data_IF_136906011508
#
_entry.id   IF_136906011508
#
_cell.length_a   1.000
_cell.length_b   1.000
_cell.length_c   1.000
_cell.angle_alpha   90.00
_cell.angle_beta   90.00
_cell.angle_gamma   90.00
#
_symmetry.space_group_name_H-M   'P 1'
#
loop_
_entity.id
_entity.type
_entity.pdbx_description
1 polymer ?
#
# COMPACT_ATOMS: atom_id res chain seq x y z
N UNK A 1 -22.85 13.41 8.71
CA UNK A 1 -22.79 13.78 6.98
C UNK A 1 -22.73 11.91 6.28
N UNK A 2 -23.23 12.51 5.39
CA UNK A 2 -23.94 10.97 4.01
C UNK A 2 -21.87 10.59 3.76
N UNK A 3 -21.95 9.37 3.44
CA UNK A 3 -21.01 8.70 2.64
C UNK A 3 -20.35 9.65 1.74
N UNK A 4 -21.54 10.20 0.92
CA UNK A 4 -20.81 10.89 -0.19
C UNK A 4 -20.43 12.24 -0.26
N UNK A 5 -20.97 13.09 0.59
CA UNK A 5 -20.39 13.84 1.23
C UNK A 5 -18.93 13.83 2.30
N UNK A 6 -18.89 12.98 2.61
CA UNK A 6 -17.44 12.60 3.23
C UNK A 6 -16.56 12.28 2.35
N UNK A 7 -16.90 11.30 0.88
CA UNK A 7 -16.61 11.13 -0.10
C UNK A 7 -15.74 12.48 -0.57
N UNK A 8 -16.38 13.51 -0.84
CA UNK A 8 -16.47 14.80 -1.53
C UNK A 8 -15.62 15.71 -0.75
N UNK A 9 -15.62 15.79 0.48
CA UNK A 9 -15.25 16.47 1.36
C UNK A 9 -13.68 16.23 1.39
N UNK A 10 -13.32 14.68 1.52
CA UNK A 10 -12.35 13.74 1.28
C UNK A 10 -11.17 14.31 -0.06
N UNK A 11 -12.22 14.14 -1.12
CA UNK A 11 -11.41 14.38 -1.98
C UNK A 11 -11.46 13.14 -3.15
N UNK A 12 -12.21 11.93 -2.68
CA UNK A 12 -12.04 10.79 -2.79
C UNK A 12 -13.14 10.66 -4.10
N UNK A 13 -13.60 11.52 -4.83
CA UNK A 13 -14.43 11.52 -6.02
C UNK A 13 -13.79 11.63 -6.95
N UNK A 14 -13.62 10.98 -8.30
CA UNK A 14 -13.23 11.32 -9.27
C UNK A 14 -14.26 11.66 -10.32
N UNK A 15 -15.02 10.49 -10.85
CA UNK A 15 -15.84 10.70 -11.67
C UNK A 15 -17.42 9.58 -10.89
N UNK A 16 -18.41 10.07 -11.17
CA UNK A 16 -19.69 9.58 -10.73
C UNK A 16 -20.82 9.79 -12.10
N UNK A 17 -21.59 8.30 -12.01
CA UNK A 17 -22.29 8.73 -13.01
C UNK A 17 -23.49 9.06 -13.02
N UNK A 18 -24.45 9.54 -11.99
CA UNK A 18 -25.58 9.86 -11.74
C UNK A 18 -25.71 10.48 -10.05
N UNK A 19 -24.58 11.51 -9.97
CA UNK A 19 -24.50 12.12 -8.25
C UNK A 19 -26.01 12.51 -7.52
N UNK A 20 -26.61 12.87 -7.88
CA UNK A 20 -28.39 12.87 -7.16
C UNK A 20 -29.00 12.01 -7.28
N UNK A 21 -28.95 11.10 -7.82
CA UNK A 21 -29.72 9.50 -8.53
C UNK A 21 -29.22 8.33 -6.95
N UNK A 22 -27.45 8.51 -7.08
CA UNK A 22 -26.94 7.83 -6.25
C UNK A 22 -27.15 8.38 -4.85
N UNK A 23 -27.14 9.72 -4.49
CA UNK A 23 -27.52 10.10 -3.41
C UNK A 23 -28.46 10.08 -2.93
N UNK A 24 -29.82 10.10 -3.59
CA UNK A 24 -31.04 9.78 -3.08
C UNK A 24 -31.34 8.16 -2.95
N UNK A 25 -30.89 7.47 -3.27
CA UNK A 25 -30.81 5.73 -3.07
C UNK A 25 -30.11 5.11 -2.22
N UNK A 26 -28.80 5.90 -1.65
CA UNK A 26 -28.03 6.13 -0.85
C UNK A 26 -28.74 6.34 0.48
N UNK A 27 -29.81 7.59 0.62
CA UNK A 27 -30.30 7.79 1.16
C UNK A 27 -32.02 6.70 1.93
N UNK A 28 -31.81 5.70 1.24
CA UNK A 28 -33.18 5.24 1.06
C UNK A 28 -32.80 3.73 1.70
N UNK A 29 -31.62 3.73 2.02
CA UNK A 29 -31.32 2.62 2.79
C UNK A 29 -30.26 2.12 2.29
N UNK A 30 -29.33 0.79 3.05
CA UNK A 30 -28.16 0.04 2.80
C UNK A 30 -28.44 -0.50 0.63
N UNK A 31 -27.15 -0.44 0.20
CA UNK A 31 -27.00 -0.85 -0.86
C UNK A 31 -25.90 -2.22 -0.71
N UNK A 32 -25.62 -2.88 -1.88
CA UNK A 32 -24.65 -3.55 -2.19
C UNK A 32 -23.60 -3.08 -2.90
N UNK A 33 -22.43 -2.92 -3.08
CA UNK A 33 -21.05 -2.55 -3.93
C UNK A 33 -20.31 -3.33 -4.04
N UNK A 34 -19.62 -2.94 -4.71
CA UNK A 34 -18.38 -3.84 -5.56
C UNK A 34 -17.34 -3.06 -5.83
N UNK A 35 -15.73 -3.60 -5.35
CA UNK A 35 -14.59 -2.86 -6.45
C UNK A 35 -14.04 -4.11 -6.63
N UNK A 36 -13.42 -4.28 -8.08
CA UNK A 36 -12.15 -5.64 -8.29
C UNK A 36 -10.92 -5.49 -8.43
N UNK A 37 -10.51 -6.59 -7.77
CA UNK A 37 -8.53 -6.29 -8.19
C UNK A 37 -8.35 -7.62 -8.46
N UNK A 38 -7.04 -7.72 -9.13
CA UNK A 38 -6.90 -8.85 -10.36
C UNK A 38 -5.61 -9.18 -9.42
N UNK A 39 -5.63 -10.37 -8.53
CA UNK A 39 -4.54 -10.91 -7.60
C UNK A 39 -3.29 -10.92 -8.36
N UNK A 40 -2.63 -10.43 -8.72
CA UNK A 40 -1.26 -9.98 -9.46
C UNK A 40 -0.10 -10.80 -8.68
N UNK A 41 0.45 -9.98 -7.30
CA UNK A 41 0.63 -11.07 -6.85
C UNK A 41 0.51 -11.56 -5.31
N UNK A 42 1.11 -12.17 -4.35
CA UNK A 42 0.37 -12.90 -2.90
C UNK A 42 0.38 -11.54 -1.89
N UNK A 43 0.57 -10.34 -2.24
CA UNK A 43 0.24 -9.79 -0.98
C UNK A 43 -0.05 -8.21 -2.11
N UNK A 44 -0.95 -7.48 -1.18
CA UNK A 44 -1.34 -6.38 -1.57
C UNK A 44 -0.33 -4.95 -1.18
N UNK A 45 -0.37 -4.16 -2.21
CA UNK A 45 0.39 -2.94 -1.44
C UNK A 45 0.02 -1.49 -1.32
N UNK A 46 0.45 -0.44 -0.63
CA UNK A 46 -0.07 1.02 -0.66
C UNK A 46 -1.49 1.46 -1.85
N UNK A 47 -0.76 1.02 -3.17
CA UNK A 47 -1.20 1.52 -4.49
C UNK A 47 -2.70 1.16 -4.27
N UNK A 48 -3.34 -0.51 -3.76
CA UNK A 48 -4.87 -0.95 -3.49
C UNK A 48 -5.19 0.06 -2.31
N UNK A 49 -4.76 0.42 -1.55
CA UNK A 49 -5.53 1.09 -0.36
C UNK A 49 -6.70 1.68 -0.32
N UNK A 50 -6.73 2.74 -1.84
CA UNK A 50 -7.59 3.79 -1.85
C UNK A 50 -9.20 3.05 -2.21
N UNK A 51 -9.24 2.46 -3.19
CA UNK A 51 -10.58 1.66 -3.60
C UNK A 51 -11.28 0.65 -2.19
N UNK A 52 -9.70 -0.03 -1.42
CA UNK A 52 -10.39 -1.14 -0.15
C UNK A 52 -11.02 -0.33 0.87
N UNK A 53 -10.14 0.91 1.28
CA UNK A 53 -10.34 1.96 2.19
C UNK A 53 -11.79 2.47 1.85
N UNK A 54 -12.52 2.92 0.49
CA UNK A 54 -13.20 3.01 -0.31
C UNK A 54 -14.32 2.26 0.74
N UNK A 55 -14.29 0.98 -0.24
CA UNK A 55 -15.19 0.13 0.82
C UNK A 55 -15.48 -0.36 2.47
N UNK A 56 -14.53 0.29 2.63
CA UNK A 56 -14.59 -0.01 4.32
C UNK A 56 -15.48 0.96 4.74
N UNK A 57 -14.80 2.37 4.16
CA UNK A 57 -16.09 3.45 4.05
C UNK A 57 -17.73 3.11 4.44
N UNK A 58 -17.80 2.90 3.15
CA UNK A 58 -19.24 2.45 2.88
C UNK A 58 -19.74 1.30 3.59
N UNK A 59 -18.69 0.71 4.40
CA UNK A 59 -19.36 -0.44 5.09
C UNK A 59 -19.52 0.06 6.23
N UNK A 60 -18.72 1.02 7.02
CA UNK A 60 -18.79 1.78 8.13
C UNK A 60 -20.44 2.50 7.93
N UNK A 61 -20.53 3.43 6.75
CA UNK A 61 -21.75 3.43 6.53
C UNK A 61 -22.94 2.95 6.45
N UNK A 62 -22.98 1.37 6.99
CA UNK A 62 -24.07 0.18 6.60
C UNK A 62 -24.26 -0.20 5.49
N UNK A 63 -23.24 -0.08 4.28
CA UNK A 63 -23.39 -0.94 2.88
C UNK A 63 -22.98 -1.98 2.83
N UNK A 64 -23.09 -2.95 2.05
CA UNK A 64 -22.36 -4.39 1.81
C UNK A 64 -21.13 -4.33 1.16
N UNK A 65 -19.99 -4.58 1.31
CA UNK A 65 -19.00 -4.00 0.02
C UNK A 65 -19.04 -5.59 -0.33
N UNK A 66 -18.77 -5.71 -1.63
CA UNK A 66 -18.37 -7.55 -2.16
C UNK A 66 -16.79 -6.83 -2.72
N UNK A 67 -15.77 -7.39 -2.05
CA UNK A 67 -14.65 -7.89 -3.05
C UNK A 67 -14.48 -8.43 -3.83
N UNK A 68 -14.21 -8.37 -5.31
CA UNK A 68 -13.83 -9.20 -6.51
C UNK A 68 -12.75 -9.44 -6.54
N UNK A 69 -12.40 -10.80 -6.70
CA UNK A 69 -10.92 -11.41 -7.04
C UNK A 69 -11.07 -11.93 -8.32
N UNK A 70 -10.55 -10.93 -9.01
CA UNK A 70 -10.21 -11.13 -10.23
C UNK A 70 -9.33 -12.54 -11.17
N UNK A 71 -9.88 -13.51 -10.52
CA UNK A 71 -9.30 -14.79 -10.80
C UNK A 71 -9.29 -15.60 -12.54
N UNK A 72 -10.53 -15.11 -13.10
CA UNK A 72 -10.51 -15.67 -14.40
C UNK A 72 -9.86 -13.91 -15.43
N UNK A 73 -10.38 -12.73 -14.54
CA UNK A 73 -9.67 -11.53 -15.16
C UNK A 73 -8.06 -11.52 -15.05
N UNK A 74 -7.55 -11.74 -14.14
CA UNK A 74 -6.26 -11.44 -14.14
C UNK A 74 -5.23 -12.91 -14.86
N UNK A 75 -6.01 -13.45 -15.05
CA UNK A 75 -5.68 -14.36 -16.45
C UNK A 75 -5.69 -13.66 -18.00
N UNK A 76 -6.29 -12.97 -17.87
CA UNK A 76 -6.42 -12.02 -19.16
C UNK A 76 -5.29 -10.82 -19.21
N UNK A 77 -5.83 -10.11 -18.42
CA UNK A 77 -4.91 -9.03 -17.85
C UNK A 77 -5.67 -7.58 -18.44
N UNK A 78 -5.72 -6.63 -17.38
CA UNK A 78 -6.19 -5.42 -17.83
C UNK A 78 -5.44 -4.36 -18.59
N UNK A 79 -5.72 -3.96 -19.70
CA UNK A 79 -5.65 -2.56 -20.35
C UNK A 79 -5.45 -1.51 -20.13
N UNK A 80 -6.06 -1.13 -18.81
CA UNK A 80 -6.84 0.26 -18.46
C UNK A 80 -5.52 0.71 -17.98
N UNK A 81 -4.75 1.75 -18.29
CA UNK A 81 -3.76 2.64 -18.00
C UNK A 81 -2.32 2.07 -18.13
N UNK A 82 -2.27 1.07 -18.71
CA UNK A 82 -1.08 0.35 -19.20
C UNK A 82 -0.53 0.48 -19.97
N UNK A 83 0.64 0.26 -20.44
CA UNK A 83 1.74 0.50 -21.73
C UNK A 83 2.13 -0.70 -22.33
N UNK A 84 2.25 -1.88 -21.42
CA UNK A 84 2.58 -3.27 -22.07
C UNK A 84 1.67 -4.34 -21.48
N UNK A 85 1.63 -5.83 -22.50
CA UNK A 85 1.00 -6.57 -21.91
C UNK A 85 1.50 -7.17 -20.80
N UNK A 86 0.26 -8.02 -19.96
CA UNK A 86 0.60 -8.93 -18.34
C UNK A 86 1.09 -9.96 -18.79
N UNK A 87 2.35 -10.28 -18.33
CA UNK A 87 1.96 -11.59 -17.98
C UNK A 87 1.24 -12.79 -17.15
N UNK A 88 0.62 -13.81 -17.69
CA UNK A 88 -0.11 -14.49 -17.34
C UNK A 88 -0.25 -15.27 -16.19
N UNK A 89 -0.89 -15.53 -15.39
CA UNK A 89 -0.38 -16.78 -13.95
C UNK A 89 -1.23 -17.93 -14.56
N UNK A 90 -0.60 -19.01 -13.63
CA UNK A 90 -1.29 -20.16 -13.70
C UNK A 90 -2.06 -19.97 -12.32
N UNK A 91 -3.39 -20.97 -12.65
CA UNK A 91 -4.53 -21.20 -11.69
C UNK A 91 -4.13 -21.34 -10.46
N UNK A 92 -2.96 -22.26 -10.12
CA UNK A 92 -2.51 -22.54 -8.52
C UNK A 92 -1.87 -21.23 -8.21
N UNK A 93 -1.35 -20.60 -8.47
CA UNK A 93 -0.45 -19.03 -8.28
C UNK A 93 -1.54 -18.49 -8.25
N UNK A 94 -2.74 -17.89 -8.57
CA UNK A 94 -3.50 -17.43 -8.65
C UNK A 94 -4.51 -17.45 -7.60
N UNK A 95 -5.03 -18.70 -7.07
CA UNK A 95 -5.34 -19.46 -6.16
C UNK A 95 -4.34 -19.24 -4.87
N UNK A 96 -3.08 -18.97 -4.44
CA UNK A 96 -2.62 -19.14 -3.68
C UNK A 96 -2.54 -17.25 -3.30
N UNK A 97 -2.46 -16.59 -3.82
CA UNK A 97 -2.52 -15.22 -4.14
C UNK A 97 -3.71 -14.69 -3.44
N UNK A 98 -5.36 -15.34 -4.10
CA UNK A 98 -6.02 -14.57 -3.72
C UNK A 98 -5.96 -15.11 -2.11
N UNK A 99 -6.02 -16.66 -1.50
CA UNK A 99 -5.90 -17.16 -0.40
C UNK A 99 -5.04 -16.01 0.64
N UNK A 100 -3.87 -15.58 0.42
CA UNK A 100 -2.94 -14.62 0.95
C UNK A 100 -3.29 -13.16 0.98
N UNK A 101 -4.71 -12.64 0.00
CA UNK A 101 -5.34 -11.37 0.14
C UNK A 101 -6.43 -11.38 1.02
N UNK A 102 -7.07 -12.87 0.97
CA UNK A 102 -8.13 -12.51 1.72
C UNK A 102 -7.88 -12.96 3.18
N UNK A 103 -6.58 -13.19 4.00
CA UNK A 103 -5.75 -13.16 5.10
C UNK A 103 -6.04 -11.51 5.56
N UNK A 104 -5.56 -10.20 4.51
CA UNK A 104 -5.01 -9.35 4.37
C UNK A 104 -6.64 -8.26 4.46
N UNK A 105 -7.42 -8.87 4.09
CA UNK A 105 -8.58 -8.01 3.48
C UNK A 105 -9.38 -8.07 4.66
N UNK A 106 -9.44 -9.59 5.60
CA UNK A 106 -9.70 -9.31 6.98
C UNK A 106 -9.48 -8.67 8.12
N UNK A 107 -8.61 -7.93 7.95
CA UNK A 107 -7.88 -6.81 9.12
C UNK A 107 -8.77 -5.53 9.19
N UNK A 108 -9.28 -4.94 7.62
CA UNK A 108 -10.03 -3.84 8.04
C UNK A 108 -11.50 -3.90 7.07
N UNK A 109 -11.65 -5.13 6.57
CA UNK A 109 -13.24 -5.48 6.63
C UNK A 109 -13.96 -6.16 7.39
N UNK A 110 -15.11 -5.86 7.47
CA UNK A 110 -15.72 -6.78 8.57
C UNK A 110 -16.66 -7.98 7.91
N UNK A 111 -16.04 -9.09 7.94
CA UNK A 111 -17.08 -10.27 7.12
C UNK A 111 -17.87 -11.26 8.27
N UNK A 112 -17.65 -10.63 9.63
CA UNK A 112 -18.50 -11.36 10.80
C UNK A 112 -19.93 -10.69 11.08
N UNK A 113 -19.56 -8.99 11.11
CA UNK A 113 -21.32 -8.60 11.59
C UNK A 113 -22.45 -9.12 10.62
N UNK A 114 -23.23 -8.88 11.79
CA UNK A 114 -24.87 -9.41 10.96
C UNK A 114 -25.21 -8.90 10.26
N UNK A 115 -25.05 -7.67 10.15
CA UNK A 115 -26.13 -6.64 9.23
C UNK A 115 -25.74 -5.89 8.47
N UNK A 116 -24.25 -5.96 7.68
CA UNK A 116 -23.77 -5.46 6.61
C UNK A 116 -22.63 -6.01 6.62
N UNK A 117 -21.96 -7.38 6.30
CA UNK A 117 -20.85 -8.63 6.04
C UNK A 117 -20.24 -8.24 4.53
N UNK A 118 -19.26 -8.33 4.89
CA UNK A 118 -18.25 -7.69 3.38
C UNK A 118 -18.23 -9.64 2.62
N UNK A 119 -17.89 -9.39 1.25
CA UNK A 119 -18.07 -10.69 0.76
C UNK A 119 -16.93 -10.85 -0.12
N UNK A 120 -15.89 -11.74 -0.11
CA UNK A 120 -15.14 -12.25 -1.09
C UNK A 120 -15.57 -13.10 -1.77
N UNK A 121 -15.63 -12.66 -3.69
CA UNK A 121 -15.98 -13.77 -4.12
C UNK A 121 -15.41 -13.73 -5.97
N UNK A 122 -15.25 -14.57 -6.22
CA UNK A 122 -14.06 -15.08 -7.14
C UNK A 122 -14.68 -15.13 -8.60
N UNK A 123 -14.32 -13.96 -9.75
CA UNK A 123 -15.02 -14.16 -10.91
C UNK A 123 -14.82 -15.46 -11.65
N UNK A 124 -13.85 -16.15 -11.40
CA UNK A 124 -13.62 -17.18 -12.04
C UNK A 124 -14.47 -18.25 -12.19
N UNK A 125 -15.69 -17.95 -10.39
CA UNK A 125 -16.49 -19.18 -10.03
C UNK A 125 -18.04 -19.13 -11.72
N UNK A 126 -18.06 -17.85 -12.17
CA UNK A 126 -18.92 -17.92 -12.91
C UNK A 126 -18.54 -17.55 -14.24
N UNK A 127 -17.41 -16.88 -14.69
CA UNK A 127 -16.44 -16.75 -15.95
C UNK A 127 -15.71 -18.49 -16.60
N UNK A 128 -15.27 -19.14 -15.61
CA UNK A 128 -14.44 -20.26 -15.92
C UNK A 128 -15.76 -21.51 -16.76
N UNK A 129 -16.23 -21.21 -16.01
CA UNK A 129 -17.71 -22.28 -16.74
C UNK A 129 -18.61 -21.90 -17.74
N UNK A 130 -17.91 -20.96 -18.00
CA UNK A 130 -18.71 -19.94 -19.61
C UNK A 130 -18.24 -20.62 -20.80
N UNK A 131 -19.16 -21.29 -21.50
CA UNK A 131 -18.48 -21.67 -23.05
C UNK A 131 -17.94 -20.47 -23.93
N UNK A 132 -17.23 -20.18 -24.86
CA UNK A 132 -17.17 -19.08 -25.71
C UNK A 132 -18.32 -18.45 -26.66
N UNK A 133 -18.84 -19.90 -27.00
CA UNK A 133 -20.33 -19.51 -27.64
C UNK A 133 -21.32 -19.29 -27.14
N UNK A 134 -21.48 -19.45 -25.68
CA UNK A 134 -22.55 -18.72 -24.47
C UNK A 134 -21.84 -17.30 -24.34
N UNK A 135 -20.49 -17.39 -24.54
CA UNK A 135 -20.24 -15.83 -24.07
C UNK A 135 -20.36 -14.81 -24.98
N UNK A 136 -19.85 -15.19 -26.20
CA UNK A 136 -20.42 -14.05 -27.18
C UNK A 136 -21.99 -14.04 -27.57
N UNK A 137 -22.45 -14.85 -27.61
CA UNK A 137 -23.97 -14.89 -27.85
C UNK A 137 -24.54 -13.94 -26.46
N UNK A 138 -24.20 -14.00 -25.13
CA UNK A 138 -25.27 -13.75 -23.72
C UNK A 138 -24.05 -12.53 -23.80
N UNK A 139 -22.93 -12.14 -23.86
CA UNK A 139 -22.28 -11.06 -23.35
C UNK A 139 -22.22 -9.69 -24.96
N UNK A 140 -21.02 -10.67 -25.68
CA UNK A 140 -20.48 -10.36 -26.73
C UNK A 140 -21.82 -9.31 -27.39
N UNK A 141 -22.99 -10.08 -28.05
CA UNK A 141 -23.97 -9.04 -28.73
C UNK A 141 -24.27 -7.70 -28.55
N UNK A 142 -24.10 -7.79 -27.41
CA UNK A 142 -24.46 -6.02 -26.51
C UNK A 142 -22.91 -5.10 -26.63
N UNK A 143 -22.38 -5.56 -27.03
CA UNK A 143 -21.07 -4.65 -27.18
C UNK A 143 -21.14 -4.50 -28.69
N UNK A 144 -20.57 -3.38 -29.21
CA UNK A 144 -19.85 -3.00 -30.44
C UNK A 144 -18.84 -2.62 -30.31
N UNK A 145 -18.60 -2.97 -31.34
CA UNK A 145 -16.42 -2.88 -31.89
C UNK A 145 -16.44 -1.65 -31.53
N UNK A 146 -17.19 -1.08 -32.32
CA UNK A 146 -17.30 0.74 -32.90
C UNK A 146 -17.30 1.59 -30.95
N UNK A 147 -18.19 1.34 -30.31
CA UNK A 147 -18.13 1.47 -29.31
C UNK A 147 -16.88 1.50 -28.06
N UNK A 148 -16.77 0.10 -28.38
CA UNK A 148 -15.18 -0.28 -27.75
C UNK A 148 -13.57 -0.28 -27.88
N UNK A 149 -13.41 0.53 -29.24
CA UNK A 149 -12.70 0.52 -29.43
C UNK A 149 -12.17 2.34 -30.12
N UNK A 150 -13.97 3.26 -29.20
CA UNK A 150 -13.82 4.68 -29.28
C UNK A 150 -12.96 4.81 -27.37
N UNK A 151 -13.70 4.29 -26.84
CA UNK A 151 -13.66 4.07 -25.18
C UNK A 151 -11.51 4.80 -25.22
N UNK A 152 -10.97 5.54 -24.00
CA UNK A 152 -9.89 6.14 -24.40
C UNK A 152 -8.55 4.98 -23.83
N UNK A 153 -8.95 4.32 -23.26
CA UNK A 153 -8.12 3.08 -22.44
C UNK A 153 -7.59 1.79 -23.65
N UNK A 154 -8.53 2.13 -24.63
CA UNK A 154 -8.40 1.03 -25.82
C UNK A 154 -7.60 1.86 -26.74
N UNK A 155 -8.53 2.99 -27.33
CA UNK A 155 -7.93 4.22 -28.77
C UNK A 155 -6.46 3.98 -28.42
N UNK A 156 -6.25 4.65 -26.86
CA UNK A 156 -4.93 4.86 -26.66
C UNK A 156 -3.26 3.79 -26.84
N UNK A 157 -4.16 2.99 -26.73
CA UNK A 157 -3.23 1.18 -27.46
C UNK A 157 -3.19 0.79 -28.38
N UNK A 158 -4.67 1.08 -29.29
CA UNK A 158 -4.56 1.22 -30.93
C UNK A 158 -4.02 2.13 -31.64
N UNK A 159 -3.70 3.10 -31.18
CA UNK A 159 -2.91 4.19 -31.58
C UNK A 159 -0.98 4.35 -31.66
N UNK A 160 -0.70 3.27 -30.68
CA UNK A 160 0.40 3.01 -30.56
C UNK A 160 0.76 1.63 -31.22
N UNK A 161 1.74 1.88 -32.63
CA UNK A 161 2.02 0.77 -33.53
C UNK A 161 3.06 0.17 -32.77
N UNK A 162 3.91 0.21 -31.35
CA UNK A 162 5.01 -0.70 -31.21
C UNK A 162 4.07 -1.72 -30.23
N UNK A 163 3.13 -1.76 -29.31
CA UNK A 163 2.38 -2.19 -28.66
C UNK A 163 0.98 -3.13 -29.24
N UNK A 164 0.31 -2.27 -29.83
CA UNK A 164 -0.51 -2.59 -30.00
C UNK A 164 -2.10 -3.32 -28.67
N UNK A 165 -2.66 -4.12 -29.28
CA UNK A 165 -3.88 -4.86 -28.20
C UNK A 165 -4.61 -5.96 -28.65
N UNK A 166 -4.36 -6.84 -28.16
CA UNK A 166 -4.47 -8.11 -28.23
C UNK A 166 -5.97 -8.46 -28.41
N UNK A 167 -6.20 -9.10 -28.75
CA UNK A 167 -7.68 -9.65 -29.14
C UNK A 167 -8.47 -10.31 -27.41
N UNK A 168 -7.71 -11.12 -26.52
CA UNK A 168 -7.69 -11.20 -24.84
C UNK A 168 -7.75 -10.01 -24.27
N UNK A 169 -6.71 -8.84 -24.16
CA UNK A 169 -6.73 -7.52 -23.42
C UNK A 169 -8.31 -6.79 -24.28
N UNK A 170 -8.41 -6.86 -25.46
CA UNK A 170 -9.77 -6.23 -26.04
C UNK A 170 -10.64 -6.51 -25.67
N UNK A 171 -11.20 -8.32 -25.31
CA UNK A 171 -12.21 -8.90 -24.36
C UNK A 171 -12.33 -8.31 -22.98
N UNK A 172 -11.44 -7.75 -22.40
CA UNK A 172 -11.21 -8.02 -20.79
C UNK A 172 -12.47 -7.02 -20.46
N UNK A 173 -12.90 -6.00 -21.27
CA UNK A 173 -13.81 -4.86 -21.12
C UNK A 173 -15.55 -6.05 -20.41
N UNK A 174 -15.69 -6.75 -21.32
CA UNK A 174 -17.09 -7.72 -21.64
C UNK A 174 -16.55 -8.47 -20.23
N UNK A 175 -15.57 -9.12 -19.87
CA UNK A 175 -15.56 -10.04 -18.68
C UNK A 175 -15.82 -8.86 -17.44
N UNK A 176 -15.22 -7.85 -17.33
CA UNK A 176 -15.71 -6.94 -16.10
C UNK A 176 -17.08 -6.30 -16.07
N UNK A 177 -17.26 -6.49 -17.59
CA UNK A 177 -19.08 -5.76 -17.66
C UNK A 177 -19.95 -6.72 -17.50
N UNK A 178 -19.62 -8.01 -18.01
CA UNK A 178 -20.47 -9.46 -17.39
C UNK A 178 -20.24 -9.68 -15.72
N UNK A 179 -19.43 -9.41 -14.73
CA UNK A 179 -19.15 -9.54 -13.22
C UNK A 179 -19.85 -8.21 -12.92
N UNK A 180 -20.34 -6.94 -13.02
CA UNK A 180 -21.57 -6.13 -12.37
C UNK A 180 -22.76 -6.81 -12.75
N UNK A 181 -22.98 -7.11 -14.19
CA UNK A 181 -24.83 -8.29 -14.43
C UNK A 181 -24.90 -9.17 -13.29
N UNK A 182 -23.59 -10.09 -13.42
CA UNK A 182 -23.71 -11.32 -12.49
C UNK A 182 -23.77 -10.55 -11.03
N UNK A 183 -22.96 -9.97 -10.24
CA UNK A 183 -23.47 -9.54 -8.83
C UNK A 183 -24.29 -8.69 -8.96
N UNK A 184 -25.28 -8.26 -9.90
CA UNK A 184 -26.52 -7.50 -9.81
C UNK A 184 -27.28 -8.11 -10.02
N UNK A 185 -27.27 -9.39 -10.35
CA UNK A 185 -28.26 -10.41 -10.65
C UNK A 185 -28.63 -11.16 -9.27
N UNK A 186 -27.22 -11.64 -8.64
CA UNK A 186 -26.82 -12.18 -8.09
C UNK A 186 -27.34 -12.12 -6.18
N UNK A 187 -26.87 -10.46 -6.38
CA UNK A 187 -26.47 -10.09 -4.75
C UNK A 187 -26.83 -8.90 -4.36
N UNK A 188 -27.95 -8.06 -6.03
CA UNK A 188 -28.36 -6.72 -6.26
C UNK A 188 -27.34 -5.94 -5.76
N UNK A 189 -26.22 -6.00 -6.11
CA UNK A 189 -25.13 -5.07 -6.61
C UNK A 189 -25.55 -3.77 -7.27
N UNK A 190 -25.60 -3.04 -6.74
CA UNK A 190 -26.29 -1.44 -7.26
C UNK A 190 -25.29 -0.79 -7.31
N UNK A 191 -23.70 -0.80 -6.80
CA UNK A 191 -22.47 0.23 -7.33
C UNK A 191 -21.47 -0.09 -7.48
N UNK A 192 -21.03 -0.57 -8.21
CA UNK A 192 -19.33 -0.59 -8.95
C UNK A 192 -18.60 0.56 -8.59
N UNK A 193 -17.45 0.73 -7.60
CA UNK A 193 -16.57 1.26 -7.63
C UNK A 193 -14.66 0.80 -7.95
N UNK A 194 -13.84 1.49 -8.35
CA UNK A 194 -12.80 1.62 -8.84
C UNK A 194 -11.81 3.00 -9.18
N UNK A 195 -10.64 2.79 -9.19
CA UNK A 195 -9.93 3.77 -9.46
C UNK A 195 -10.29 4.65 -11.12
N UNK A 196 -9.94 5.69 -11.27
CA UNK A 196 -10.31 6.65 -12.27
C UNK A 196 -10.11 5.92 -14.02
N UNK A 197 -8.90 5.25 -14.21
CA UNK A 197 -9.04 4.11 -14.84
C UNK A 197 -9.66 3.00 -15.15
N UNK A 198 -10.66 2.81 -14.18
CA UNK A 198 -12.04 1.52 -14.38
C UNK A 198 -13.07 2.54 -15.57
N UNK A 199 -13.17 3.75 -15.70
CA UNK A 199 -14.23 4.33 -15.96
C UNK A 199 -14.56 3.76 -16.84
N UNK A 200 -14.23 3.49 -17.99
CA UNK A 200 -14.83 2.77 -19.27
C UNK A 200 -15.27 1.18 -19.11
N UNK A 201 -14.47 0.68 -18.24
CA UNK A 201 -15.07 -0.97 -17.57
C UNK A 201 -16.08 -1.18 -16.76
N UNK A 202 -16.83 0.08 -15.87
CA UNK A 202 -17.27 0.11 -15.05
C UNK A 202 -18.56 1.13 -15.87
N UNK A 203 -18.38 1.99 -16.55
CA UNK A 203 -19.77 2.40 -17.66
C UNK A 203 -20.51 0.83 -18.72
N UNK A 204 -19.58 0.19 -18.87
CA UNK A 204 -19.52 -1.02 -19.42
C UNK A 204 -20.54 -1.84 -19.01
N UNK A 205 -19.98 -2.43 -17.36
CA UNK A 205 -21.11 -3.03 -16.72
C UNK A 205 -22.60 -2.35 -16.32
N UNK A 206 -22.43 -1.49 -16.63
CA UNK A 206 -24.13 -0.70 -16.15
C UNK A 206 -25.18 -0.59 -17.35
N UNK A 207 -24.18 -0.63 -18.37
CA UNK A 207 -25.10 -0.92 -19.88
C UNK A 207 -25.61 -2.16 -19.85
N UNK A 208 -24.72 -2.85 -19.73
CA UNK A 208 -25.04 -4.23 -19.68
C UNK A 208 -26.41 -4.78 -18.61
N UNK A 209 -26.22 -4.34 -16.94
CA UNK A 209 -27.13 -4.57 -16.35
C UNK A 209 -28.21 -3.70 -17.13
N UNK A 210 -28.59 -2.86 -17.32
CA UNK A 210 -29.64 -2.29 -18.46
C UNK A 210 -29.85 -2.75 -19.35
N UNK A 211 -29.62 -3.26 -20.32
CA UNK A 211 -29.60 -3.81 -21.21
C UNK A 211 -30.23 -5.76 -21.28
N UNK A 212 -29.56 -5.97 -20.10
CA UNK A 212 -30.09 -7.75 -19.45
C UNK A 212 -31.05 -7.67 -18.50
N UNK A 213 -30.99 -6.31 -17.52
CA UNK A 213 -31.84 -6.76 -16.31
C UNK A 213 -33.08 -5.96 -15.94
N UNK A 214 -32.69 -4.71 -17.22
CA UNK A 214 -33.45 -3.16 -16.98
C UNK A 214 -33.53 -2.66 -15.78
N UNK A 215 -32.42 -2.85 -14.58
CA UNK A 215 -32.06 -2.60 -14.00
C UNK A 215 -30.91 -0.92 -13.59
N UNK A 216 -31.50 -0.18 -12.87
CA UNK A 216 -30.21 0.99 -12.83
C UNK A 216 -29.23 0.61 -12.12
N UNK A 217 -28.27 0.73 -12.38
CA UNK A 217 -26.79 0.50 -11.45
C UNK A 217 -25.42 1.84 -11.82
N UNK A 218 -25.03 1.80 -10.40
CA UNK A 218 -24.13 3.35 -10.72
C UNK A 218 -22.98 2.59 -10.69
N UNK A 219 -22.02 4.03 -11.00
CA UNK A 219 -20.72 3.92 -11.09
C UNK A 219 -20.03 5.54 -10.50
N UNK A 220 -18.87 4.75 -9.51
CA UNK A 220 -18.41 5.83 -8.99
C UNK A 220 -16.55 6.02 -9.05
N UNK A 221 -15.47 6.21 -9.29
CA UNK A 221 -14.75 6.15 -9.63
C UNK A 221 -13.55 7.31 -8.40
N UNK A 222 -12.46 6.67 -7.60
CA UNK A 222 -11.61 7.48 -7.03
C UNK A 222 -10.58 7.67 -8.57
N UNK A 223 -9.93 9.04 -7.31
CA UNK A 223 -8.32 9.58 -8.04
C UNK A 223 -7.92 8.35 -7.99
N UNK A 224 -6.88 8.60 -9.03
CA UNK A 224 -5.50 8.26 -8.95
C UNK A 224 -4.33 9.29 -7.79
N UNK A 225 -3.86 8.13 -7.23
CA UNK A 225 -2.96 8.71 -6.61
C UNK A 225 -1.81 9.14 -7.36
N UNK A 226 -1.39 10.43 -7.09
CA UNK A 226 -0.05 10.79 -7.97
C UNK A 226 0.88 11.59 -6.60
N UNK A 227 1.73 11.74 -6.42
CA UNK A 227 2.34 12.38 -5.58
C UNK A 227 2.92 13.85 -6.58
N UNK A 228 2.89 15.05 -5.38
CA UNK A 228 2.91 16.40 -5.69
C UNK A 228 4.27 16.52 -6.71
N UNK A 229 5.43 16.21 -6.99
CA UNK A 229 6.45 15.55 -7.73
C UNK A 229 6.45 15.56 -8.91
N UNK A 230 4.44 15.00 -9.43
CA UNK A 230 4.84 14.05 -10.68
C UNK A 230 4.37 12.22 -10.67
N UNK A 231 5.15 11.99 -9.21
CA UNK A 231 6.09 10.74 -9.65
C UNK A 231 4.48 9.57 -9.03
N UNK A 232 4.48 8.11 -9.26
CA UNK A 232 3.52 7.34 -9.17
C UNK A 232 3.85 7.01 -7.91
N UNK A 233 2.94 7.03 -6.88
CA UNK A 233 2.52 6.55 -5.68
C UNK A 233 2.61 5.36 -5.23
N UNK A 234 3.28 5.18 -4.38
CA UNK A 234 3.37 3.45 -4.03
C UNK A 234 4.76 2.95 -4.65
N UNK A 235 5.18 3.55 -5.80
CA UNK A 235 6.74 3.41 -5.90
C UNK A 235 7.82 3.73 -5.93
N UNK A 236 8.74 3.00 -4.96
CA UNK A 236 10.15 3.01 -4.38
C UNK A 236 11.22 3.32 -5.19
N UNK A 237 12.51 3.60 -4.87
CA UNK A 237 13.40 3.43 -5.74
C UNK A 237 13.29 1.73 -5.17
N UNK A 238 13.12 1.05 -4.38
CA UNK A 238 13.03 -0.32 -3.80
C UNK A 238 12.25 -1.19 -3.67
N UNK A 239 11.10 -0.54 -4.92
CA UNK A 239 9.79 -1.25 -5.49
C UNK A 239 8.61 -1.01 -4.73
N UNK A 240 7.85 -2.04 -5.06
CA UNK A 240 6.75 -1.98 -4.20
C UNK A 240 6.42 -1.87 -2.40
N UNK A 241 5.25 -0.97 -1.91
CA UNK A 241 5.78 -0.93 -0.24
C UNK A 241 4.19 -2.24 -0.25
N UNK A 242 5.06 -3.03 0.48
CA UNK A 242 3.52 -3.91 0.58
C UNK A 242 2.94 -3.76 2.06
N UNK A 243 1.80 -4.73 2.09
CA UNK A 243 1.23 -4.48 3.13
C UNK A 243 1.56 -6.04 3.70
N UNK A 244 2.34 -6.93 3.36
CA UNK A 244 2.55 -8.19 3.95
C UNK A 244 4.04 -7.55 4.71
N UNK A 245 4.16 -8.03 6.05
CA UNK A 245 5.41 -7.59 6.92
C UNK A 245 6.47 -8.10 6.84
N UNK A 246 6.62 -9.19 5.73
CA UNK A 246 7.41 -10.30 5.49
C UNK A 246 8.13 -9.38 4.27
N UNK A 247 7.43 -8.90 3.33
CA UNK A 247 7.88 -8.31 2.56
C UNK A 247 8.45 -6.47 2.23
N UNK A 248 7.52 -6.25 3.20
CA UNK A 248 7.90 -4.71 3.50
C UNK A 248 8.25 -4.50 4.98
N UNK A 249 9.27 -4.49 5.83
CA UNK A 249 8.72 -4.42 7.32
C UNK A 249 8.38 -3.57 8.20
N UNK A 250 7.13 -3.41 9.03
CA UNK A 250 6.70 -2.44 9.23
C UNK A 250 7.15 -1.25 9.91
N UNK A 251 8.40 -1.17 9.97
CA UNK A 251 9.23 -0.42 10.04
C UNK A 251 9.00 0.83 8.71
N UNK A 252 9.75 0.13 7.70
CA UNK A 252 9.52 0.65 6.75
C UNK A 252 8.26 1.34 5.67
N UNK A 253 7.45 0.26 6.35
CA UNK A 253 5.83 0.61 6.16
C UNK A 253 5.52 2.30 6.58
N UNK A 254 5.93 2.52 8.18
CA UNK A 254 5.60 3.51 8.81
C UNK A 254 6.89 4.49 8.46
N UNK A 255 7.84 4.45 7.72
CA UNK A 255 8.98 5.32 7.65
C UNK A 255 8.62 5.68 6.29
N UNK A 256 7.66 4.74 5.43
CA UNK A 256 7.32 5.59 3.74
C UNK A 256 6.24 6.70 4.26
N UNK A 257 5.30 6.48 5.03
CA UNK A 257 4.35 7.61 5.36
C UNK A 257 4.82 8.76 5.69
N UNK A 258 5.89 8.46 7.13
CA UNK A 258 6.69 9.51 7.72
C UNK A 258 7.73 10.32 6.46
N UNK A 259 7.76 9.76 5.33
CA UNK A 259 8.34 10.49 4.37
C UNK A 259 7.19 11.37 3.61
N UNK A 260 6.29 11.19 3.71
CA UNK A 260 5.26 12.26 2.68
C UNK A 260 5.74 13.79 2.51
N UNK A 261 5.73 13.92 1.08
CA UNK A 261 5.70 15.42 0.78
C UNK A 261 5.15 16.49 1.75
N UNK A 262 5.43 17.52 2.20
CA UNK A 262 4.45 18.36 3.29
C UNK A 262 3.11 18.44 2.32
N UNK A 263 3.32 18.83 1.24
CA UNK A 263 2.08 18.64 0.12
C UNK A 263 1.03 18.39 0.09
N UNK A 264 1.37 17.01 -0.03
CA UNK A 264 0.53 15.66 0.29
C UNK A 264 0.03 14.95 1.35
N UNK A 265 0.56 15.38 2.88
CA UNK A 265 0.14 14.94 3.65
C UNK A 265 -1.20 14.85 4.26
N UNK A 266 -1.82 16.17 3.98
CA UNK A 266 -3.07 16.38 4.56
C UNK A 266 -3.86 15.39 3.21
N UNK A 267 -3.74 15.70 2.01
CA UNK A 267 -4.51 15.09 1.40
C UNK A 267 -4.36 13.09 1.43
N UNK A 268 -3.33 13.04 2.09
CA UNK A 268 -3.13 11.59 2.44
C UNK A 268 -4.05 10.88 3.28
N UNK A 269 -3.85 12.22 4.59
CA UNK A 269 -4.42 12.25 5.64
C UNK A 269 -6.22 11.77 5.54
N UNK A 270 -6.71 12.37 4.26
CA UNK A 270 -8.23 12.32 3.91
C UNK A 270 -7.86 11.11 3.21
N UNK A 271 -7.34 10.73 2.34
CA UNK A 271 -7.09 9.29 1.45
C UNK A 271 -7.45 8.24 2.55
N UNK A 272 -6.05 8.27 3.39
CA UNK A 272 -5.59 6.68 4.11
C UNK A 272 -6.24 6.71 5.61
N UNK A 273 -7.02 7.23 5.76
CA UNK A 273 -7.29 7.42 7.38
C UNK A 273 -8.51 7.46 7.75
N UNK A 274 -9.01 6.76 9.04
CA UNK A 274 -10.72 7.67 9.34
C UNK A 274 -10.81 8.49 10.30
N UNK A 275 -9.44 9.56 9.97
CA UNK A 275 -9.44 10.65 10.82
C UNK A 275 -11.25 11.47 10.89
N UNK A 276 -11.69 12.06 11.67
CA UNK A 276 -12.72 12.82 11.76
C UNK A 276 -12.25 13.87 10.85
N UNK A 277 -12.88 14.83 10.40
CA UNK A 277 -12.69 16.07 9.39
C UNK A 277 -12.34 17.18 10.86
N UNK A 278 -12.80 17.21 11.68
CA UNK A 278 -12.09 18.57 12.63
C UNK A 278 -10.31 18.01 13.17
N UNK A 279 -10.40 16.85 13.15
CA UNK A 279 -9.21 16.07 13.74
C UNK A 279 -7.72 16.25 12.39
N UNK A 280 -8.27 16.44 11.08
CA UNK A 280 -7.80 16.56 10.00
C UNK A 280 -7.79 17.73 9.80
N UNK A 281 -8.43 18.88 10.36
CA UNK A 281 -8.42 20.35 9.61
C UNK A 281 -7.54 20.87 11.03
N UNK A 282 -7.28 20.50 12.12
CA UNK A 282 -6.77 20.48 13.50
C UNK A 282 -5.22 20.00 12.77
N UNK A 283 -4.68 19.14 11.95
CA UNK A 283 -3.44 18.43 11.74
C UNK A 283 -2.98 19.57 10.82
N UNK A 284 -4.03 19.56 10.10
CA UNK A 284 -3.16 20.69 8.75
C UNK A 284 -3.12 21.65 9.35
N UNK A 285 -4.01 22.55 9.90
CA UNK A 285 -3.30 24.11 10.92
C UNK A 285 -1.90 23.76 11.49
N UNK A 286 -1.72 22.77 12.32
CA UNK A 286 -0.81 22.93 12.87
C UNK A 286 0.40 22.33 11.56
N UNK A 287 0.28 21.82 10.85
CA UNK A 287 1.41 21.79 9.51
C UNK A 287 1.61 22.89 9.05
N UNK A 288 0.84 23.91 8.89
CA UNK A 288 0.61 24.89 8.10
C UNK A 288 1.65 26.19 9.39
N UNK A 289 1.13 25.76 10.85
CA UNK A 289 1.84 27.07 11.47
C UNK A 289 3.51 26.38 11.68
N UNK A 290 3.74 25.00 11.66
CA UNK A 290 5.05 24.41 11.96
C UNK A 290 5.17 23.03 11.36
N UNK A 291 5.50 22.67 9.71
CA UNK A 291 5.68 21.69 9.07
C UNK A 291 7.20 20.42 9.64
N UNK A 292 8.44 21.87 10.29
CA UNK A 292 8.97 20.74 10.81
C UNK A 292 8.79 19.87 11.73
N UNK A 293 7.89 19.98 13.07
CA UNK A 293 7.42 18.86 13.79
C UNK A 293 6.60 17.88 13.22
N UNK A 294 6.49 18.06 11.90
CA UNK A 294 5.89 16.69 11.13
C UNK A 294 4.77 15.67 11.85
N UNK A 295 3.91 16.81 12.91
CA UNK A 295 2.72 16.48 13.14
C UNK A 295 1.70 15.18 12.56
N UNK A 296 1.43 16.45 11.53
CA UNK A 296 0.60 15.48 10.52
C UNK A 296 0.89 14.20 9.67
N UNK A 297 2.33 14.31 9.49
CA UNK A 297 3.41 12.74 8.74
C UNK A 297 3.11 11.63 10.29
N UNK A 298 3.59 12.46 11.29
CA UNK A 298 3.30 10.93 12.39
C UNK A 298 1.72 10.73 12.63
N UNK A 299 1.17 11.48 12.73
CA UNK A 299 -0.47 10.89 12.47
C UNK A 299 -0.78 9.97 11.38
N UNK A 300 -0.48 10.66 10.07
CA UNK A 300 -0.91 9.71 8.98
C UNK A 300 -0.17 8.43 9.21
N UNK A 301 1.47 8.50 9.96
CA UNK A 301 1.69 7.05 9.80
C UNK A 301 1.85 6.10 10.73
N UNK A 302 1.06 6.47 11.63
CA UNK A 302 0.82 5.68 13.00
C UNK A 302 -1.45 5.72 12.85
N UNK A 303 -1.90 6.06 11.69
CA UNK A 303 -2.83 6.11 11.70
C UNK A 303 -3.17 4.81 10.50
N UNK A 304 -2.19 4.44 9.21
CA UNK A 304 -2.14 3.69 8.49
C UNK A 304 -1.44 2.54 8.82
N UNK A 305 -0.17 2.53 9.66
CA UNK A 305 0.32 1.62 10.12
C UNK A 305 -0.66 0.76 11.57
N UNK A 306 -1.47 1.16 11.87
CA UNK A 306 -2.45 0.94 13.04
C UNK A 306 -3.02 0.06 12.24
N UNK A 307 -4.29 0.28 11.49
CA UNK A 307 -5.11 0.17 10.76
C UNK A 307 -4.39 -1.32 9.55
N UNK A 308 -3.41 -1.84 9.40
CA UNK A 308 -2.79 -2.31 8.45
C UNK A 308 -2.07 -3.78 9.62
N UNK A 309 -1.47 -3.29 10.59
CA UNK A 309 -0.30 -4.03 10.98
C UNK A 309 -0.73 -4.21 12.39
N UNK A 310 -1.76 -3.56 13.52
CA UNK A 310 -2.09 -3.10 14.46
C UNK A 310 -1.54 -2.46 15.54
N UNK A 311 -2.41 -1.97 16.41
CA UNK A 311 -1.57 -1.01 17.21
C UNK A 311 -0.06 -1.56 18.11
N UNK A 312 0.27 -2.92 18.36
CA UNK A 312 1.28 -3.26 19.14
C UNK A 312 2.56 -2.89 17.65
N UNK A 313 2.23 -3.96 16.53
CA UNK A 313 3.16 -3.56 15.52
C UNK A 313 3.80 -2.19 15.19
N UNK A 314 2.73 -1.08 15.11
CA UNK A 314 2.70 0.14 15.03
C UNK A 314 4.11 0.84 16.47
N UNK A 315 3.79 0.27 17.53
CA UNK A 315 4.03 1.14 18.85
C UNK A 315 5.77 0.61 18.50
N UNK A 316 6.11 -0.40 18.18
CA UNK A 316 7.06 -0.88 17.73
C UNK A 316 7.72 -0.34 16.61
N UNK A 317 7.43 0.00 15.39
CA UNK A 317 7.66 0.86 14.89
C UNK A 317 7.77 2.13 15.03
N UNK A 318 6.90 3.05 15.87
CA UNK A 318 6.93 4.48 16.19
C UNK A 318 8.61 4.34 17.01
N UNK A 319 8.30 3.28 18.38
CA UNK A 319 9.96 2.58 18.99
C UNK A 319 11.34 2.95 17.96
N UNK A 320 11.16 2.49 17.05
CA UNK A 320 12.01 1.91 15.98
C UNK A 320 12.76 3.40 15.54
N UNK A 321 11.65 3.92 15.15
CA UNK A 321 11.82 5.52 14.60
C UNK A 321 12.56 6.34 15.01
N UNK A 322 11.90 6.33 16.33
CA UNK A 322 12.76 7.09 17.38
C UNK A 322 14.02 7.06 18.09
N UNK A 323 14.87 5.76 17.47
CA UNK A 323 15.61 5.22 18.58
C UNK A 323 16.44 5.57 17.10
N UNK A 324 15.88 5.41 15.55
CA UNK A 324 16.94 6.00 14.75
C UNK A 324 16.77 7.57 14.07
N UNK A 325 16.62 8.28 15.53
CA UNK A 325 16.57 9.54 15.02
C UNK A 325 17.32 9.92 16.25
N UNK A 326 17.64 9.37 17.37
CA UNK A 326 18.49 9.98 18.47
C UNK A 326 17.59 10.05 19.98
N UNK A 327 16.42 9.09 19.41
CA UNK A 327 15.82 8.34 20.80
C UNK A 327 16.41 8.10 21.94
N UNK A 328 16.03 7.70 23.13
CA UNK A 328 16.30 6.68 24.21
C UNK A 328 16.76 4.93 23.00
N UNK A 329 17.50 4.03 23.54
CA UNK A 329 17.27 2.73 22.94
C UNK A 329 16.28 1.68 24.66
N UNK A 330 16.13 2.92 25.27
CA UNK A 330 15.27 1.80 26.57
C UNK A 330 13.58 1.14 25.91
N UNK A 331 13.78 -0.28 26.37
CA UNK A 331 12.42 -0.41 25.96
C UNK A 331 12.21 -0.93 24.49
N UNK A 332 12.92 -1.33 23.78
CA UNK A 332 12.68 -1.92 22.35
C UNK A 332 13.38 -3.43 22.55
N UNK A 333 12.58 -4.02 21.44
CA UNK A 333 13.19 -5.38 21.45
C UNK A 333 13.81 -5.73 20.83
N UNK A 334 14.97 -7.10 20.59
CA UNK A 334 15.57 -7.24 19.80
C UNK A 334 15.12 -7.84 18.68
N UNK A 335 13.72 -7.97 18.44
CA UNK A 335 13.35 -7.95 17.41
C UNK A 335 12.95 -6.95 16.39
N UNK A 336 12.63 -6.04 17.18
CA UNK A 336 12.36 -4.59 16.86
C UNK A 336 13.41 -4.34 16.23
N UNK A 337 14.72 -4.20 16.70
CA UNK A 337 16.04 -4.05 16.27
C UNK A 337 16.80 -4.68 15.33
N UNK A 338 16.54 -5.75 15.26
CA UNK A 338 17.19 -6.65 13.87
C UNK A 338 15.99 -6.18 12.85
N UNK A 339 14.34 -5.90 12.96
CA UNK A 339 14.01 -4.88 11.62
C UNK A 339 14.60 -3.81 11.03
N UNK A 340 15.43 -2.82 12.21
CA UNK A 340 16.03 -2.10 12.07
C UNK A 340 17.57 -2.40 11.37
N UNK A 341 18.33 -3.57 12.00
CA UNK A 341 19.21 -4.05 11.07
C UNK A 341 19.24 -4.20 9.83
N UNK A 342 18.11 -4.84 9.25
CA UNK A 342 17.28 -4.94 7.58
C UNK A 342 17.29 -3.84 6.73
N UNK A 343 17.73 -2.51 7.49
CA UNK A 343 17.28 -1.40 6.86
C UNK A 343 18.05 -0.21 6.67
N UNK A 344 19.35 -0.70 7.54
CA UNK A 344 20.03 0.47 7.78
C UNK A 344 22.09 -0.51 7.45
N UNK A 345 22.80 0.02 7.01
CA UNK A 345 24.19 -0.55 6.46
C UNK A 345 24.71 -1.54 8.08
N UNK A 346 24.65 -2.55 7.38
CA UNK A 346 25.16 -3.47 8.49
C UNK A 346 26.33 -4.11 8.32
N UNK A 347 27.57 -3.80 9.18
CA UNK A 347 29.01 -4.71 9.05
C UNK A 347 28.93 -5.52 9.98
N UNK A 348 29.68 -7.14 9.46
CA UNK A 348 29.54 -8.04 10.28
C UNK A 348 30.74 -7.82 10.79
N UNK A 349 31.03 -8.52 12.35
CA UNK A 349 32.22 -8.67 13.04
C UNK A 349 32.59 -9.75 14.01
N UNK A 350 33.56 -10.34 13.82
CA UNK A 350 34.31 -11.11 14.91
C UNK A 350 33.64 -10.93 16.34
N UNK A 351 33.02 -11.81 17.51
CA UNK A 351 32.58 -11.36 18.41
C UNK A 351 34.06 -10.84 19.12
N UNK A 352 34.86 -11.95 19.13
CA UNK A 352 35.97 -11.57 19.87
C UNK A 352 36.52 -10.34 20.00
N UNK A 353 36.23 -9.64 18.97
CA UNK A 353 37.09 -8.15 18.77
C UNK A 353 36.16 -7.26 20.04
N UNK A 354 35.37 -7.72 20.56
CA UNK A 354 34.38 -6.74 21.60
C UNK A 354 35.08 -7.68 23.48
N UNK A 355 36.07 -8.45 23.16
CA UNK A 355 36.84 -8.73 24.53
C UNK A 355 37.44 -7.82 25.11
N UNK A 356 38.46 -7.80 25.97
CA UNK A 356 39.07 -6.99 26.88
C UNK A 356 39.96 -6.17 26.11
N UNK A 357 40.24 -6.76 24.66
CA UNK A 357 41.16 -5.41 23.86
C UNK A 357 40.43 -4.87 23.60
N UNK A 358 39.37 -4.97 23.39
CA UNK A 358 37.99 -3.80 22.27
C UNK A 358 38.08 -3.82 21.09
N UNK A 359 36.70 -3.45 20.54
CA UNK A 359 37.63 -2.91 19.38
C UNK A 359 37.84 -1.33 18.73
N UNK A 360 38.70 -1.22 18.07
CA UNK A 360 38.59 0.30 18.03
C UNK A 360 38.17 1.03 17.49
N UNK A 361 36.84 2.32 17.80
CA UNK A 361 36.12 2.80 17.33
C UNK A 361 36.82 3.03 15.97
N UNK A 362 37.30 4.17 15.38
CA UNK A 362 38.13 4.39 14.55
C UNK A 362 37.86 3.30 13.60
N UNK A 363 38.54 1.92 13.67
CA UNK A 363 38.20 0.77 13.04
C UNK A 363 36.43 0.59 12.10
N UNK A 364 35.78 0.36 13.94
CA UNK A 364 34.33 0.69 13.22
C UNK A 364 33.63 0.94 12.85
N UNK A 365 34.03 2.73 12.48
CA UNK A 365 33.09 3.34 12.26
C UNK A 365 33.65 3.37 10.42
N UNK A 366 34.60 2.99 10.12
CA UNK A 366 35.64 2.28 8.32
C UNK A 366 34.65 1.60 8.05
N UNK A 367 34.30 -0.55 9.18
CA UNK A 367 34.15 -1.01 8.77
C UNK A 367 32.81 -1.27 8.25
N UNK A 368 31.87 -0.36 9.41
CA UNK A 368 30.97 0.42 8.94
C UNK A 368 30.33 0.85 8.04
N UNK A 369 31.09 1.20 6.95
CA UNK A 369 30.94 2.45 5.99
C UNK A 369 30.77 3.71 6.02
N UNK A 370 30.92 4.17 7.44
CA UNK A 370 30.78 5.64 7.79
C UNK A 370 31.52 7.30 7.49
N UNK A 371 33.05 6.12 7.45
CA UNK A 371 33.89 6.89 6.68
C UNK A 371 34.75 6.29 6.15
N UNK A 372 35.30 6.64 5.28
CA UNK A 372 36.23 6.06 4.29
C UNK A 372 37.64 6.08 4.62
N UNK A 373 38.13 6.94 5.84
CA UNK A 373 39.47 6.26 6.48
C UNK A 373 39.31 6.59 7.88
N UNK A 374 40.38 6.16 8.89
CA UNK A 374 40.67 6.34 10.09
C UNK A 374 40.37 8.07 10.24
N UNK A 375 41.17 8.59 9.71
CA UNK A 375 41.74 10.20 9.31
C UNK A 375 40.05 10.53 8.87
N UNK A 376 39.40 10.75 8.40
CA UNK A 376 38.14 11.11 8.04
C UNK A 376 37.60 10.65 9.55
N UNK A 377 37.51 9.27 10.64
CA UNK A 377 36.98 8.57 11.77
C UNK A 377 37.47 10.07 12.65
N UNK A 378 38.48 10.28 12.72
CA UNK A 378 38.64 10.95 13.93
C UNK A 378 38.60 12.28 13.96
N UNK A 379 38.34 12.64 12.59
CA UNK A 379 37.91 14.32 12.37
C UNK A 379 36.35 14.75 12.73
N UNK A 380 35.73 13.19 12.56
CA UNK A 380 34.07 13.24 12.53
C UNK A 380 33.57 13.43 14.62
N UNK A 381 34.71 12.44 14.84
CA UNK A 381 34.57 12.03 16.36
C UNK A 381 35.15 13.59 17.51
N UNK A 382 35.93 13.84 16.88
CA UNK A 382 36.83 15.32 17.71
C UNK A 382 35.33 16.19 16.87
N UNK A 383 35.14 16.68 16.19
CA UNK A 383 33.58 17.55 15.60
C UNK A 383 32.41 16.90 16.23
N UNK A 384 32.26 15.89 17.21
CA UNK A 384 31.16 15.66 17.47
C UNK A 384 30.63 15.24 16.68
N UNK A 385 30.56 14.76 15.83
CA UNK A 385 29.31 14.15 14.58
C UNK A 385 29.25 12.50 15.13
N UNK A 386 29.78 11.63 16.01
CA UNK A 386 29.91 10.57 16.13
C UNK A 386 29.20 10.15 17.30
N UNK A 387 27.98 8.97 17.02
CA UNK A 387 27.34 8.53 18.33
C UNK A 387 27.74 6.83 18.40
N UNK A 388 27.35 6.16 19.48
CA UNK A 388 27.47 5.20 19.94
C UNK A 388 26.42 4.78 20.88
N UNK A 389 25.35 4.20 20.20
CA UNK A 389 23.97 3.47 21.37
C UNK A 389 23.52 4.92 21.26
N UNK A 390 23.00 5.91 20.31
CA UNK A 390 22.83 7.64 20.48
C UNK A 390 23.25 8.29 21.37
N UNK A 391 24.41 7.88 22.15
CA UNK A 391 25.08 8.84 22.82
C UNK A 391 26.97 8.94 22.32
N UNK A 392 26.64 10.56 22.55
CA UNK A 392 27.41 10.89 21.28
C UNK A 392 29.07 10.74 22.78
N UNK A 393 29.98 10.75 21.36
CA UNK A 393 31.33 9.63 21.95
C UNK A 393 32.45 10.71 21.12
N UNK A 394 32.97 11.72 22.27
CA UNK A 394 34.05 12.35 21.93
C UNK A 394 35.28 11.89 22.38
N UNK A 395 35.59 10.97 22.04
CA UNK A 395 36.95 10.07 22.55
C UNK A 395 37.45 9.40 21.28
N UNK A 396 38.22 9.70 20.33
CA UNK A 396 38.75 9.42 19.51
C UNK A 396 39.21 7.62 19.38
N UNK A 397 40.24 7.38 20.72
CA UNK A 397 40.60 6.16 21.24
C UNK A 397 39.49 5.27 22.20
N UNK A 398 38.74 5.58 21.92
CA UNK A 398 37.26 4.76 22.26
C UNK A 398 37.26 3.20 21.83
N UNK A 399 37.65 2.36 22.72
CA UNK A 399 37.47 1.09 22.19
C UNK A 399 36.17 0.15 22.45
N UNK A 400 35.23 -0.13 21.93
CA UNK A 400 33.87 -0.77 21.85
C UNK A 400 34.07 -2.36 22.49
N UNK A 401 33.47 -2.76 23.18
CA UNK A 401 33.58 -3.58 24.15
C UNK A 401 32.00 -4.36 24.35
N UNK A 402 32.25 -5.32 24.98
CA UNK A 402 31.08 -6.58 25.14
C UNK A 402 29.89 -5.76 25.82
N UNK A 403 30.27 -4.90 26.58
CA UNK A 403 29.25 -3.81 27.51
C UNK A 403 28.09 -3.00 26.54
N UNK A 404 29.55 -2.34 25.65
CA UNK A 404 28.22 -1.63 24.42
C UNK A 404 27.76 -2.19 23.52
N UNK A 405 27.47 -3.65 23.39
CA UNK A 405 26.46 -4.17 22.69
C UNK A 405 24.95 -4.06 23.15
N UNK A 406 24.31 -3.94 22.18
CA UNK A 406 22.85 -4.12 22.63
C UNK A 406 22.27 -5.71 22.40
N UNK A 407 21.73 -6.42 23.28
CA UNK A 407 21.23 -7.87 23.52
C UNK A 407 22.59 -8.55 22.75
N UNK A 408 23.21 -8.56 23.19
CA UNK A 408 24.90 -9.04 23.65
C UNK A 408 25.30 -8.88 21.86
N UNK A 409 24.48 -8.24 21.03
CA UNK A 409 25.02 -8.59 19.76
C UNK A 409 25.38 -7.47 18.62
N UNK A 410 24.58 -6.31 19.33
CA UNK A 410 24.57 -5.31 17.93
C UNK A 410 24.86 -3.59 18.55
N UNK A 411 25.67 -2.95 17.70
CA UNK A 411 26.12 -1.82 17.97
C UNK A 411 25.35 -0.44 16.92
N UNK A 412 24.70 0.46 17.71
CA UNK A 412 24.28 1.55 16.40
C UNK A 412 25.45 2.30 16.57
N UNK A 413 25.96 2.73 15.25
CA UNK A 413 26.89 3.86 15.17
C UNK A 413 25.83 4.82 14.33
N UNK A 414 26.15 5.88 14.86
CA UNK A 414 25.67 7.24 14.09
C UNK A 414 26.64 8.49 13.32
N UNK A 415 26.46 8.82 12.49
CA UNK A 415 27.58 10.04 11.89
C UNK A 415 26.23 10.95 11.46
N UNK A 416 26.73 12.12 12.35
CA UNK A 416 26.00 13.31 12.16
C UNK A 416 24.61 13.34 12.40
N UNK A 417 23.46 13.50 11.68
CA UNK A 417 21.90 13.67 12.07
C UNK A 417 21.29 12.68 11.26
N UNK A 418 21.88 11.54 10.39
CA UNK A 418 21.01 11.14 9.14
C UNK A 418 21.88 9.80 9.11
N UNK A 419 23.10 9.80 9.31
CA UNK A 419 23.93 8.75 8.83
C UNK A 419 23.88 7.24 9.96
N UNK A 420 23.13 6.00 9.61
CA UNK A 420 23.36 5.36 10.77
C UNK A 420 24.00 3.84 10.02
N UNK A 421 24.92 3.49 10.48
CA UNK A 421 25.37 2.03 10.54
C UNK A 421 25.07 1.22 11.87
N UNK A 422 24.81 -0.67 11.35
CA UNK A 422 25.33 -1.09 12.46
C UNK A 422 26.03 -2.16 12.20
N UNK A 423 27.11 -2.77 13.83
CA UNK A 423 27.59 -3.43 13.80
C UNK A 423 26.96 -4.60 14.72
N UNK A 424 27.49 -6.00 13.79
CA UNK A 424 26.47 -7.12 14.02
C UNK A 424 27.61 -8.30 14.63
N UNK A 425 27.69 -8.52 15.46
CA UNK A 425 28.58 -9.80 16.13
C UNK A 425 28.75 -10.90 15.06
N UNK A 426 29.24 -11.30 15.03
CA UNK A 426 29.04 -13.25 14.36
C UNK A 426 30.00 -13.77 14.93
N UNK A 427 29.53 -15.47 15.46
CA UNK A 427 30.29 -16.29 16.26
C UNK A 427 31.20 -17.03 15.24
N UNK A 428 32.38 -17.43 15.33
CA UNK A 428 33.40 -17.76 14.20
C UNK A 428 32.72 -19.20 13.66
N UNK A 429 32.32 -20.01 14.01
CA UNK A 429 31.46 -21.18 13.30
C UNK A 429 30.25 -20.85 11.81
N UNK A 430 30.30 -19.10 11.41
CA UNK A 430 29.39 -18.60 10.00
C UNK A 430 30.49 -18.10 9.37
N UNK A 431 31.38 -18.04 9.33
CA UNK A 431 32.47 -17.63 7.73
C UNK A 431 32.97 -18.48 7.33
N UNK A 432 31.59 -18.75 6.47
CA UNK A 432 31.23 -19.45 5.48
C UNK A 432 30.48 -19.12 4.12
#
# INVERSE_FOLDING_TARGET
MNILEDLQWRGLIADCTDMPALSERLASGPITLYCGFDPTADSLHVGNLVPLLALRRFQLAGHCPIVVAGGATGAIGDPSGKTQERQLLTSEILAHNISKIKAQLRRWLDFDTTKNPARLVDNATWLGSFSLLDFLREVGKHFSVNMMVAKESVRARMEDRESGISYTEFSYMLLQAYDFYHLRKEFNCELQIGGSDQWGNITAGIDLCRKKLGATAFGLTLPLITNADGSKFGKTAAGAVWLDSQKTSVYRFYQFWIRTDDRDVVRYLKYFTFLGRDEIEQLEKAHQENAAARVAHKALARSVTELIHGANATAEAVKASEVLFGGGLEGISEATFKDITGEVPTAFVPQQKFDDAGFPLLEALVAAGLCSSKGEARRDVQGGGIYINNVREPDSQRRLKAADLLFGKFILLRKGKSRYAILTTISDNKAA
#
